data_IF_087285803389
#
_entry.id   IF_087285803389
#
_cell.length_a   1.000
_cell.length_b   1.000
_cell.length_c   1.000
_cell.angle_alpha   90.00
_cell.angle_beta   90.00
_cell.angle_gamma   90.00
#
_symmetry.space_group_name_H-M   'P 1'
#
loop_
_entity.id
_entity.type
_entity.pdbx_description
1 polymer ?
#
# COMPACT_ATOMS: atom_id res chain seq x y z
N UNK A 1 8.21 4.34 -21.35
CA UNK A 1 8.09 3.16 -21.19
C UNK A 1 6.31 2.25 -21.50
N UNK A 2 6.26 0.82 -21.67
CA UNK A 2 4.92 0.63 -21.54
C UNK A 2 5.73 -0.28 -20.83
N UNK A 3 4.00 -0.81 -20.16
CA UNK A 3 3.78 -2.14 -18.91
C UNK A 3 2.86 -2.90 -20.02
N UNK A 4 3.71 -3.99 -19.50
CA UNK A 4 3.12 -5.66 -20.21
C UNK A 4 2.68 -6.54 -19.87
N UNK A 5 1.59 -6.84 -20.20
CA UNK A 5 0.27 -8.18 -19.20
C UNK A 5 1.05 -9.31 -19.99
N UNK A 6 1.49 -10.29 -19.37
CA UNK A 6 1.75 -11.39 -19.84
C UNK A 6 1.16 -12.87 -18.55
N UNK A 7 0.68 -13.84 -19.26
CA UNK A 7 0.32 -14.78 -18.68
C UNK A 7 1.38 -15.94 -19.26
N UNK A 8 2.34 -16.43 -18.40
CA UNK A 8 2.99 -17.31 -19.16
C UNK A 8 2.27 -18.80 -18.73
N UNK A 9 1.93 -19.97 -19.83
CA UNK A 9 1.06 -21.26 -19.73
C UNK A 9 2.36 -22.28 -19.32
N UNK A 10 3.35 -22.44 -19.72
CA UNK A 10 4.11 -23.58 -19.73
C UNK A 10 5.52 -23.19 -18.30
N UNK A 11 6.19 -24.60 -18.29
CA UNK A 11 7.69 -24.00 -17.21
C UNK A 11 8.50 -23.38 -18.00
N UNK A 12 8.56 -23.90 -19.46
CA UNK A 12 9.79 -23.21 -20.39
C UNK A 12 9.16 -21.20 -20.75
N UNK A 13 8.18 -21.00 -20.85
CA UNK A 13 7.99 -19.70 -20.33
C UNK A 13 8.15 -18.90 -19.42
N UNK A 14 8.00 -19.68 -18.29
CA UNK A 14 8.39 -19.19 -16.93
C UNK A 14 10.03 -18.55 -16.79
N UNK A 15 10.91 -19.72 -16.97
CA UNK A 15 12.60 -19.92 -17.27
C UNK A 15 12.55 -18.96 -18.32
N UNK A 16 12.08 -18.54 -19.40
CA UNK A 16 12.52 -17.74 -20.39
C UNK A 16 12.11 -16.23 -19.53
N UNK A 17 11.40 -16.23 -19.16
CA UNK A 17 10.59 -14.73 -18.73
C UNK A 17 11.48 -14.27 -17.52
N UNK A 18 12.32 -15.53 -16.30
CA UNK A 18 12.50 -14.97 -15.09
C UNK A 18 14.00 -14.50 -15.85
N UNK A 19 15.31 -15.32 -16.68
CA UNK A 19 16.12 -14.64 -17.51
C UNK A 19 16.05 -13.57 -18.38
N UNK A 20 14.92 -13.19 -19.11
CA UNK A 20 14.40 -11.94 -19.51
C UNK A 20 14.45 -10.77 -18.44
N UNK A 21 13.68 -11.07 -17.45
CA UNK A 21 13.65 -9.88 -16.32
C UNK A 21 15.08 -9.74 -15.70
N UNK A 22 15.99 -10.93 -15.33
CA UNK A 22 17.50 -10.83 -14.48
C UNK A 22 17.98 -10.41 -15.67
N UNK A 23 17.97 -10.56 -17.08
CA UNK A 23 18.99 -9.86 -17.92
C UNK A 23 18.80 -8.67 -17.74
N UNK A 24 18.08 -7.86 -18.53
CA UNK A 24 17.62 -6.63 -18.26
C UNK A 24 17.36 -6.05 -17.43
N UNK A 25 17.38 -6.31 -16.14
CA UNK A 25 16.75 -6.05 -14.92
C UNK A 25 15.35 -5.04 -15.34
N UNK A 26 14.30 -5.77 -15.83
CA UNK A 26 12.99 -5.39 -15.83
C UNK A 26 12.33 -4.92 -14.57
N UNK A 27 11.49 -3.74 -14.43
CA UNK A 27 11.03 -3.19 -13.56
C UNK A 27 9.45 -4.05 -13.02
N UNK A 28 9.64 -4.92 -12.43
CA UNK A 28 8.61 -5.66 -12.33
C UNK A 28 7.63 -5.35 -11.06
N UNK A 29 6.10 -5.38 -12.25
CA UNK A 29 4.98 -4.50 -11.48
C UNK A 29 4.50 -5.38 -10.24
N UNK A 30 4.20 -6.42 -11.02
CA UNK A 30 3.29 -8.12 -10.55
C UNK A 30 4.38 -9.90 -11.21
N UNK A 31 4.49 -10.78 -10.27
CA UNK A 31 4.92 -10.33 -9.05
C UNK A 31 5.97 -9.36 -9.05
N UNK A 32 6.92 -9.19 -7.58
CA UNK A 32 8.12 -7.99 -7.56
C UNK A 32 9.32 -8.76 -8.00
N UNK A 33 9.59 -10.16 -8.09
CA UNK A 33 10.64 -11.19 -8.02
C UNK A 33 10.82 -11.89 -9.68
N UNK A 34 11.59 -11.70 -10.14
CA UNK A 34 11.79 -12.78 -11.60
C UNK A 34 11.51 -14.28 -11.09
N UNK A 35 11.73 -14.54 -9.79
CA UNK A 35 12.02 -16.12 -9.27
C UNK A 35 10.58 -16.56 -8.88
N UNK A 36 9.72 -15.44 -8.68
CA UNK A 36 8.22 -15.20 -7.94
C UNK A 36 6.85 -15.72 -9.70
N UNK A 37 8.06 -15.42 -10.63
CA UNK A 37 7.02 -15.47 -11.46
C UNK A 37 6.49 -17.21 -11.97
N UNK A 38 5.21 -17.38 -12.31
CA UNK A 38 4.43 -18.78 -12.19
C UNK A 38 3.19 -19.20 -13.35
N UNK A 39 3.37 -20.26 -13.86
CA UNK A 39 2.85 -20.51 -15.05
C UNK A 39 1.01 -20.21 -14.34
N UNK A 40 0.37 -19.81 -15.56
CA UNK A 40 -1.25 -19.11 -15.10
C UNK A 40 -1.10 -17.83 -13.97
N UNK A 41 -0.55 -17.18 -14.12
CA UNK A 41 -0.34 -16.26 -12.98
C UNK A 41 -0.19 -14.97 -13.92
N UNK A 42 -0.83 -13.27 -13.25
CA UNK A 42 -0.57 -12.21 -14.16
C UNK A 42 0.89 -12.03 -13.71
N UNK A 43 1.77 -11.58 -15.07
CA UNK A 43 3.14 -10.92 -15.26
C UNK A 43 3.06 -9.28 -15.63
N UNK A 44 3.24 -8.26 -14.66
CA UNK A 44 2.91 -6.91 -14.95
C UNK A 44 4.36 -6.68 -15.02
N UNK A 45 4.93 -6.29 -16.23
CA UNK A 45 6.31 -5.56 -16.39
C UNK A 45 6.18 -4.17 -16.91
N UNK A 46 7.03 -3.29 -16.77
CA UNK A 46 7.31 -1.93 -17.02
C UNK A 46 9.16 -2.37 -17.51
N UNK A 47 8.91 -1.98 -18.97
CA UNK A 47 9.80 -2.35 -20.14
C UNK A 47 10.09 -0.51 -20.48
N UNK A 48 11.57 -0.23 -20.38
CA UNK A 48 11.89 0.97 -20.62
C UNK A 48 11.98 1.03 -21.56
N UNK A 49 11.62 2.52 -22.88
CA UNK A 49 11.40 3.07 -24.06
C UNK A 49 12.47 1.94 -24.90
N UNK A 50 13.57 2.64 -24.52
CA UNK A 50 14.82 1.61 -25.60
C UNK A 50 14.96 -0.19 -25.91
N UNK A 51 14.28 -0.75 -24.74
CA UNK A 51 14.07 -2.54 -24.68
C UNK A 51 12.77 -2.75 -24.96
N UNK A 52 11.71 -1.96 -25.28
CA UNK A 52 10.31 -2.34 -25.84
C UNK A 52 10.08 -3.02 -26.53
N UNK A 53 11.25 -2.92 -28.02
CA UNK A 53 11.15 -3.82 -29.49
C UNK A 53 11.64 -4.89 -28.74
N UNK A 54 12.92 -4.96 -27.99
CA UNK A 54 14.00 -6.00 -28.07
C UNK A 54 12.72 -7.04 -27.36
N UNK A 55 12.19 -6.46 -25.83
CA UNK A 55 11.21 -7.32 -25.12
C UNK A 55 10.58 -7.95 -25.87
N UNK A 56 9.42 -7.47 -27.05
CA UNK A 56 8.42 -7.62 -27.13
C UNK A 56 8.70 -9.27 -28.34
N UNK A 57 9.70 -8.79 -29.27
CA UNK A 57 10.38 -10.00 -30.30
C UNK A 57 10.96 -10.96 -30.15
N UNK A 58 11.86 -10.91 -28.57
CA UNK A 58 12.16 -12.11 -27.21
C UNK A 58 10.37 -12.46 -26.98
N UNK A 59 9.74 -11.80 -26.92
CA UNK A 59 7.93 -12.46 -26.61
C UNK A 59 7.94 -13.29 -28.04
N UNK A 60 7.66 -12.87 -28.68
CA UNK A 60 7.17 -13.14 -29.90
C UNK A 60 7.84 -14.89 -30.29
N UNK A 61 9.44 -14.33 -30.18
CA UNK A 61 9.60 -16.05 -30.88
C UNK A 61 9.78 -16.77 -29.97
N UNK A 62 9.38 -16.81 -28.41
CA UNK A 62 9.44 -18.28 -27.63
C UNK A 62 7.47 -17.88 -27.25
N UNK A 63 7.19 -17.62 -28.14
CA UNK A 63 5.67 -18.12 -28.51
C UNK A 63 4.65 -17.49 -27.10
N UNK A 64 5.09 -16.52 -26.66
CA UNK A 64 4.43 -16.14 -25.52
C UNK A 64 3.57 -14.61 -25.69
N UNK A 65 2.44 -14.85 -25.61
CA UNK A 65 1.55 -13.96 -25.75
C UNK A 65 1.56 -13.05 -24.73
N UNK A 66 1.51 -11.78 -25.10
CA UNK A 66 1.42 -10.53 -24.06
C UNK A 66 0.41 -9.17 -24.89
N UNK A 67 -0.43 -8.24 -23.88
CA UNK A 67 -1.22 -7.12 -24.26
C UNK A 67 -0.13 -5.82 -23.34
N UNK A 68 -0.50 -4.96 -24.15
CA UNK A 68 0.13 -3.54 -23.74
C UNK A 68 -1.08 -3.06 -22.79
N UNK A 69 -0.82 -3.20 -21.38
CA UNK A 69 -1.55 -2.46 -20.00
C UNK A 69 -1.26 -0.78 -20.70
N UNK A 70 -0.32 -0.47 -20.69
CA UNK A 70 -0.21 1.04 -20.86
C UNK A 70 1.24 1.15 -21.74
N UNK A 71 0.55 1.78 -22.89
CA UNK A 71 1.46 2.34 -23.93
C UNK A 71 2.32 3.14 -23.73
N UNK A 72 2.00 4.23 -23.31
CA UNK A 72 2.82 5.47 -22.09
C UNK A 72 2.82 5.59 -20.95
N UNK A 73 3.53 5.21 -20.09
CA UNK A 73 3.79 5.54 -19.29
C UNK A 73 3.88 7.17 -18.46
N UNK A 74 5.11 7.60 -19.14
CA UNK A 74 5.11 9.22 -18.87
C UNK A 74 4.09 9.51 -19.16
N UNK A 75 3.05 9.46 -20.59
CA UNK A 75 2.10 10.31 -20.61
C UNK A 75 0.95 9.91 -19.39
N UNK A 76 0.71 8.92 -18.38
CA UNK A 76 -0.04 8.58 -17.45
C UNK A 76 0.33 9.16 -16.03
N UNK A 77 2.08 9.39 -15.79
CA UNK A 77 2.69 10.18 -15.47
C UNK A 77 2.07 11.98 -14.87
N UNK A 78 2.47 12.44 -16.21
CA UNK A 78 2.30 13.67 -16.35
C UNK A 78 0.94 14.04 -16.42
N UNK A 79 -0.04 13.15 -16.87
CA UNK A 79 -1.17 13.41 -16.71
C UNK A 79 -2.14 13.42 -15.43
N UNK A 80 -1.52 12.58 -14.32
CA UNK A 80 -1.73 12.43 -12.55
C UNK A 80 -1.10 13.57 -12.07
N UNK A 81 0.23 14.12 -12.02
CA UNK A 81 0.69 15.04 -11.73
C UNK A 81 0.06 16.49 -12.04
N UNK A 82 -0.50 17.44 -10.81
CA UNK A 82 -0.91 18.52 -11.29
C UNK A 82 -0.47 19.44 -12.08
N UNK A 83 -1.50 20.06 -13.04
CA UNK A 83 -0.44 21.40 -14.37
C UNK A 83 0.02 22.22 -13.45
N UNK A 84 -0.17 22.42 -12.72
CA UNK A 84 0.53 23.54 -11.50
C UNK A 84 1.10 23.23 -10.21
N UNK A 85 2.42 23.48 -10.74
CA UNK A 85 2.83 23.17 -9.05
C UNK A 85 1.93 24.42 -8.22
N UNK A 86 1.16 23.89 -7.46
CA UNK A 86 0.55 24.98 -6.33
C UNK A 86 1.41 25.64 -5.23
N UNK A 87 2.36 26.13 -6.13
CA UNK A 87 3.07 27.46 -5.15
C UNK A 87 2.35 28.19 -4.24
N UNK A 88 1.28 28.11 -3.84
CA UNK A 88 0.77 29.54 -2.99
C UNK A 88 -1.13 29.24 -3.75
N UNK A 89 -1.60 27.83 -3.56
CA UNK A 89 -3.17 27.72 -4.03
C UNK A 89 -3.19 28.54 -2.03
N UNK A 90 -3.49 29.37 -1.56
CA UNK A 90 -4.22 29.99 -0.73
C UNK A 90 -5.88 28.92 -0.65
N UNK A 91 -5.96 27.95 0.32
CA UNK A 91 -7.11 27.66 0.25
C UNK A 91 -7.90 27.93 0.48
N UNK A 92 -8.37 28.56 -0.59
CA UNK A 92 -10.01 29.66 -0.56
C UNK A 92 -10.89 28.78 -1.06
N UNK A 93 -11.15 27.77 -1.25
CA UNK A 93 -11.66 26.16 -2.02
C UNK A 93 -11.93 24.96 -0.66
N UNK A 94 -11.57 25.18 0.14
CA UNK A 94 -11.46 23.84 0.80
C UNK A 94 -10.78 22.65 0.41
N UNK A 95 -10.45 21.76 1.15
CA UNK A 95 -9.24 20.29 0.57
C UNK A 95 -10.16 19.51 0.04
N UNK A 96 -9.96 18.89 -1.17
CA UNK A 96 -11.15 18.35 -2.23
C UNK A 96 -10.42 16.79 -1.85
N UNK A 97 -11.23 15.63 -1.80
CA UNK A 97 -10.77 14.60 -1.31
C UNK A 97 -11.03 13.71 -2.74
N UNK A 98 -11.59 14.29 -3.99
CA UNK A 98 -11.07 13.33 -4.91
C UNK A 98 -10.02 14.30 -5.79
N UNK A 99 -8.97 14.73 -5.56
CA UNK A 99 -7.72 14.95 -5.98
C UNK A 99 -6.57 14.11 -4.82
N UNK A 100 -4.96 14.21 -5.85
CA UNK A 100 -4.23 13.08 -4.77
C UNK A 100 -3.34 14.32 -4.32
N UNK A 101 -3.31 14.35 -2.98
CA UNK A 101 -2.30 15.54 -2.42
C UNK A 101 -0.94 15.25 -1.53
N UNK A 102 0.08 16.31 -2.38
CA UNK A 102 1.49 16.74 -1.43
C UNK A 102 1.50 16.46 -0.37
N UNK A 103 2.55 15.92 0.53
CA UNK A 103 2.71 15.27 2.09
C UNK A 103 1.77 16.98 3.00
N UNK A 104 3.04 18.35 2.57
CA UNK A 104 2.17 19.75 3.04
C UNK A 104 0.93 19.76 3.21
N UNK A 105 0.03 19.70 2.23
CA UNK A 105 -1.40 19.35 1.97
C UNK A 105 -1.91 18.81 2.90
N UNK A 106 -1.72 17.74 3.37
CA UNK A 106 -1.88 16.72 4.27
C UNK A 106 -1.46 16.93 5.63
N UNK A 107 -0.08 17.48 5.73
CA UNK A 107 -0.11 17.82 7.34
C UNK A 107 -0.96 19.16 7.40
N UNK A 108 -1.41 20.36 6.52
CA UNK A 108 -2.28 20.81 7.16
C UNK A 108 -3.58 20.86 7.19
N UNK A 109 -3.96 19.35 6.16
CA UNK A 109 -5.01 18.63 6.47
C UNK A 109 -5.54 18.23 7.79
N UNK A 110 -4.29 17.40 8.80
CA UNK A 110 -4.43 16.71 9.56
C UNK A 110 -4.75 17.65 10.84
N UNK A 111 -4.00 18.98 10.91
CA UNK A 111 -4.09 20.15 11.87
C UNK A 111 -5.20 20.60 11.71
N UNK A 112 -6.09 20.82 10.22
CA UNK A 112 -7.14 21.25 10.43
C UNK A 112 -8.61 20.26 10.76
N UNK A 113 -8.49 19.43 10.16
CA UNK A 113 -9.38 18.18 10.85
C UNK A 113 -9.45 18.57 12.29
N UNK A 114 -8.36 17.77 13.03
CA UNK A 114 -8.18 18.10 14.35
C UNK A 114 -9.09 19.15 15.07
N UNK A 115 -8.58 20.32 14.52
CA UNK A 115 -8.70 21.66 15.29
C UNK A 115 -10.44 21.75 15.10
N UNK A 116 -10.85 21.12 13.66
CA UNK A 116 -12.63 21.92 13.51
C UNK A 116 -13.36 20.36 14.43
N UNK A 117 -12.31 19.49 14.68
CA UNK A 117 -13.77 18.36 15.17
C UNK A 117 -12.64 18.17 16.77
N UNK A 118 -11.88 18.88 17.62
CA UNK A 118 -11.85 18.32 18.42
C UNK A 118 -11.86 17.62 19.79
N UNK A 119 -13.53 17.62 19.97
CA UNK A 119 -14.06 17.13 20.54
C UNK A 119 -14.18 15.06 19.87
N UNK A 120 -13.34 15.26 18.86
CA UNK A 120 -13.49 13.35 18.63
C UNK A 120 -11.79 13.03 17.95
N UNK A 121 -11.30 14.19 17.53
CA UNK A 121 -9.71 14.29 16.92
C UNK A 121 -8.78 14.59 17.81
N UNK A 122 -8.17 13.47 17.93
CA UNK A 122 -6.65 14.23 18.31
C UNK A 122 -5.32 13.97 17.54
N UNK A 123 -4.82 14.39 17.35
CA UNK A 123 -3.03 14.50 16.81
C UNK A 123 -2.46 14.00 17.76
N UNK A 124 -1.45 12.89 17.65
CA UNK A 124 -0.23 12.37 18.01
C UNK A 124 0.78 12.31 17.12
N UNK A 125 2.04 12.89 17.56
CA UNK A 125 3.32 12.09 17.02
C UNK A 125 3.34 10.71 17.43
N UNK A 126 4.07 9.92 16.21
CA UNK A 126 4.32 8.60 16.22
C UNK A 126 5.70 8.15 16.50
N UNK A 127 6.64 9.34 15.57
CA UNK A 127 8.39 9.12 15.63
C UNK A 127 8.73 9.96 14.68
N UNK A 128 10.25 9.80 13.54
CA UNK A 128 9.98 10.57 12.61
C UNK A 128 10.78 10.12 11.61
N UNK A 129 10.55 10.20 10.35
CA UNK A 129 11.01 9.48 9.43
C UNK A 129 12.81 9.71 9.13
N UNK A 130 13.73 8.63 8.08
CA UNK A 130 14.89 9.33 7.84
C UNK A 130 15.72 10.44 7.70
N UNK A 131 14.61 11.58 7.07
CA UNK A 131 14.93 12.50 6.37
C UNK A 131 14.62 13.85 7.80
N UNK A 132 14.03 12.97 8.68
CA UNK A 132 13.78 13.97 10.27
C UNK A 132 12.63 14.60 10.30
N UNK A 133 11.02 14.21 9.75
CA UNK A 133 10.09 14.64 9.10
C UNK A 133 9.00 13.86 10.03
N UNK A 134 8.38 14.87 11.27
CA UNK A 134 7.50 14.35 12.22
C UNK A 134 6.27 13.37 11.22
N UNK A 135 6.26 11.77 12.01
CA UNK A 135 5.09 11.11 11.61
C UNK A 135 4.26 11.67 12.68
N UNK A 136 2.94 11.80 12.27
CA UNK A 136 1.98 12.04 12.73
C UNK A 136 0.58 10.44 12.53
N UNK A 137 -0.06 10.14 13.54
CA UNK A 137 -1.65 9.29 13.77
C UNK A 137 -2.75 10.55 14.09
N UNK A 138 -3.99 9.92 13.53
CA UNK A 138 -4.92 10.78 13.78
C UNK A 138 -5.79 9.38 14.91
N UNK A 139 -5.82 9.53 15.92
CA UNK A 139 -7.06 9.28 16.86
C UNK A 139 -8.42 9.94 16.64
N UNK A 140 -9.85 8.93 16.11
CA UNK A 140 -10.61 9.13 16.26
C UNK A 140 -11.70 8.42 17.34
N UNK A 141 -11.87 9.31 18.27
CA UNK A 141 -12.49 8.74 19.41
C UNK A 141 -13.29 9.23 20.05
N UNK A 142 -14.41 8.93 20.44
CA UNK A 142 -15.76 9.17 21.20
C UNK A 142 -15.77 9.51 22.42
N UNK A 143 -15.09 10.62 23.01
CA UNK A 143 -15.29 10.32 24.94
C UNK A 143 -16.28 9.33 24.91
N UNK A 144 -15.97 8.56 25.94
CA UNK A 144 -16.76 7.12 26.83
C UNK A 144 -16.04 6.64 28.24
N UNK A 145 -16.44 6.30 28.86
CA UNK A 145 -16.15 5.76 29.95
C UNK A 145 -15.80 4.14 30.23
N UNK A 146 -16.31 3.72 28.70
CA UNK A 146 -16.04 2.42 28.68
C UNK A 146 -14.13 2.65 27.61
N UNK A 147 -13.80 1.36 28.75
CA UNK A 147 -12.42 0.91 27.76
C UNK A 147 -13.14 0.32 26.17
N UNK A 148 -12.26 0.78 25.07
CA UNK A 148 -12.38 0.38 23.59
C UNK A 148 -11.18 -0.33 23.03
N UNK A 149 -11.84 -0.73 22.25
CA UNK A 149 -10.84 -1.67 21.14
C UNK A 149 -9.84 -0.64 19.87
N UNK A 150 -9.06 -1.03 19.98
CA UNK A 150 -8.56 0.03 18.56
C UNK A 150 -8.15 -0.60 17.01
N UNK A 151 -8.97 0.71 16.30
CA UNK A 151 -8.47 -0.41 15.16
C UNK A 151 -7.58 0.58 14.57
N UNK A 152 -6.15 -0.23 14.18
CA UNK A 152 -5.28 0.55 13.66
C UNK A 152 -5.30 0.33 12.02
N UNK A 153 -5.06 1.55 11.63
CA UNK A 153 -5.01 1.52 10.26
C UNK A 153 -3.62 2.30 9.31
N UNK A 154 -3.26 1.91 8.67
CA UNK A 154 -2.02 2.90 7.76
C UNK A 154 -1.91 2.41 6.44
N UNK A 155 -1.58 3.76 5.59
CA UNK A 155 -1.68 3.74 4.31
C UNK A 155 -0.17 4.77 4.16
N UNK A 156 -0.23 4.68 2.83
CA UNK A 156 1.52 4.87 2.22
C UNK A 156 2.75 4.14 2.61
N UNK A 157 2.62 2.93 2.99
CA UNK A 157 3.33 2.55 3.05
C UNK A 157 4.75 2.00 2.15
N UNK A 158 4.11 2.46 1.21
CA UNK A 158 4.64 2.26 -0.48
C UNK A 158 4.57 3.44 -1.51
N UNK A 159 5.84 4.11 -1.89
CA UNK A 159 5.66 5.57 -1.65
C UNK A 159 4.53 5.77 -3.00
N UNK A 160 4.90 4.96 -4.40
CA UNK A 160 3.82 5.37 -5.48
C UNK A 160 2.18 5.19 -5.45
N UNK A 161 1.71 4.32 -4.33
CA UNK A 161 0.35 4.03 -3.79
C UNK A 161 -0.58 5.04 -3.67
N UNK A 162 -0.37 6.43 -4.14
CA UNK A 162 -0.97 7.30 -3.84
C UNK A 162 -2.52 7.21 -3.67
N UNK A 163 -3.15 5.91 -4.06
CA UNK A 163 -4.72 5.83 -3.76
C UNK A 163 -4.97 5.77 -2.41
N UNK A 164 -3.70 5.10 -1.32
CA UNK A 164 -3.95 4.17 -0.21
C UNK A 164 -4.03 5.60 0.75
N UNK A 165 -3.30 6.73 0.84
CA UNK A 165 -3.21 8.19 1.42
C UNK A 165 -4.63 8.71 1.22
N UNK A 166 -5.14 8.95 -0.51
CA UNK A 166 -6.04 8.84 -0.60
C UNK A 166 -7.48 8.20 0.09
N UNK A 167 -7.35 6.97 0.30
CA UNK A 167 -8.37 6.62 1.41
C UNK A 167 -7.99 6.46 2.60
N UNK A 168 -7.29 6.57 3.35
CA UNK A 168 -7.35 7.41 4.57
C UNK A 168 -7.43 8.33 5.01
N UNK A 169 -7.12 9.24 3.86
CA UNK A 169 -8.26 10.93 4.21
C UNK A 169 -9.64 10.57 3.98
N UNK A 170 -9.91 10.11 2.90
CA UNK A 170 -11.45 9.94 2.90
C UNK A 170 -12.14 8.98 3.81
N UNK A 171 -11.60 7.62 4.76
CA UNK A 171 -12.09 7.53 5.91
C UNK A 171 -12.15 8.05 7.00
N UNK A 172 -11.13 8.92 7.43
CA UNK A 172 -11.58 10.03 8.23
C UNK A 172 -12.91 11.33 7.82
N UNK A 173 -12.71 11.68 6.76
CA UNK A 173 -14.00 12.29 6.35
C UNK A 173 -15.24 11.75 6.28
N UNK A 174 -15.70 10.27 6.14
CA UNK A 174 -16.95 9.60 6.24
C UNK A 174 -17.32 9.82 7.52
N UNK A 175 -16.09 9.17 8.53
CA UNK A 175 -16.33 9.16 10.24
C UNK A 175 -17.13 10.32 10.31
N UNK A 176 -16.08 11.62 10.05
CA UNK A 176 -17.01 12.78 10.68
C UNK A 176 -17.92 12.95 9.82
N UNK A 177 -18.37 13.29 9.09
CA UNK A 177 -19.02 13.37 8.14
C UNK A 177 -20.28 12.86 9.04
N UNK A 178 -20.59 11.31 9.31
CA UNK A 178 -21.57 10.93 9.23
C UNK A 178 -22.00 10.13 9.96
N UNK A 179 -21.22 10.46 11.90
CA UNK A 179 -21.14 9.49 12.82
C UNK A 179 -22.50 9.53 13.88
N UNK A 180 -22.73 11.01 13.43
CA UNK A 180 -24.28 11.30 13.88
C UNK A 180 -25.41 10.57 13.36
N UNK A 181 -25.30 10.37 12.26
CA UNK A 181 -26.43 10.59 11.05
C UNK A 181 -26.75 9.11 11.01
N UNK A 182 -25.34 8.21 10.50
CA UNK A 182 -25.21 6.67 10.41
C UNK A 182 -25.12 5.91 11.61
N UNK A 183 -25.55 5.34 11.67
CA UNK A 183 -25.91 4.33 12.92
C UNK A 183 -25.19 3.24 13.03
N UNK A 184 -24.42 2.73 12.18
CA UNK A 184 -23.12 1.95 11.89
C UNK A 184 -22.34 2.63 12.01
N UNK A 185 -21.87 3.89 11.52
CA UNK A 185 -20.84 4.79 12.18
C UNK A 185 -20.89 4.86 13.38
N UNK A 186 -21.73 5.58 13.88
CA UNK A 186 -22.03 5.69 15.44
C UNK A 186 -22.12 4.63 16.18
N UNK A 187 -22.32 3.34 15.96
CA UNK A 187 -22.24 1.74 16.65
C UNK A 187 -20.75 2.01 16.67
N UNK A 188 -19.58 2.08 15.99
CA UNK A 188 -18.77 2.01 15.56
C UNK A 188 -17.59 2.69 16.52
N UNK A 189 -18.07 3.97 16.65
CA UNK A 189 -17.17 4.80 17.55
C UNK A 189 -17.59 4.50 19.14
N UNK A 190 -18.82 4.18 19.45
CA UNK A 190 -19.25 3.82 20.51
C UNK A 190 -18.35 2.53 21.44
N UNK A 191 -17.62 1.90 20.20
CA UNK A 191 -17.08 0.46 20.89
C UNK A 191 -15.82 0.52 20.40
N UNK A 192 -15.32 1.51 19.36
CA UNK A 192 -14.00 1.43 18.95
C UNK A 192 -13.84 2.58 18.92
N UNK A 193 -12.02 3.00 18.77
CA UNK A 193 -11.32 3.70 17.75
C UNK A 193 -10.72 3.34 16.93
N UNK A 194 -10.49 4.09 15.99
CA UNK A 194 -9.99 4.30 14.90
C UNK A 194 -8.27 5.26 15.04
N UNK A 195 -6.86 4.99 14.69
CA UNK A 195 -6.09 4.97 15.14
C UNK A 195 -5.65 5.21 13.35
N UNK A 196 -5.27 6.40 12.65
CA UNK A 196 -5.07 6.26 11.44
C UNK A 196 -3.93 6.88 11.31
N UNK A 197 -2.63 6.34 10.43
CA UNK A 197 -1.62 6.77 9.85
C UNK A 197 -1.53 6.62 7.88
N UNK A 198 -2.12 8.50 7.88
CA UNK A 198 -1.99 9.00 6.63
C UNK A 198 -0.79 8.15 5.31
N UNK A 199 0.24 8.47 5.96
CA UNK A 199 1.07 8.18 5.27
C UNK A 199 2.35 8.10 6.09
N UNK A 200 2.26 6.69 6.08
CA UNK A 200 4.15 6.04 6.75
C UNK A 200 4.85 6.55 6.53
N UNK A 201 5.15 6.55 5.09
CA UNK A 201 6.68 6.38 4.19
C UNK A 201 6.09 7.76 3.95
N UNK A 202 6.64 8.78 4.63
CA UNK A 202 6.68 9.93 4.04
C UNK A 202 7.61 10.60 3.35
N UNK A 203 8.69 10.63 3.71
CA UNK A 203 10.20 10.68 2.36
C UNK A 203 9.88 9.84 1.18
N UNK A 204 9.35 8.75 1.15
CA UNK A 204 9.38 8.05 -0.48
C UNK A 204 8.01 9.04 -1.22
N UNK A 205 6.90 8.89 -0.08
CA UNK A 205 5.96 9.82 -0.90
C UNK A 205 6.59 11.04 -1.29
N UNK A 206 7.26 11.98 -0.45
CA UNK A 206 7.36 13.31 -1.13
C UNK A 206 8.35 13.02 -2.38
N UNK A 207 9.17 11.77 -1.85
CA UNK A 207 10.03 11.56 -3.36
C UNK A 207 9.57 11.64 -4.54
N UNK A 208 8.40 10.58 -4.43
CA UNK A 208 7.10 10.08 -5.77
C UNK A 208 6.62 11.69 -5.92
N UNK A 209 6.42 12.38 -5.31
CA UNK A 209 5.95 14.08 -5.89
C UNK A 209 6.71 14.89 -6.49
N UNK A 210 8.40 14.88 -6.26
CA UNK A 210 9.70 15.96 -6.38
C UNK A 210 9.86 14.96 -7.69
N UNK A 211 10.98 13.52 -8.05
CA UNK A 211 11.99 13.23 -8.38
C UNK A 211 11.02 11.80 -9.19
N UNK A 212 10.40 11.07 -8.42
CA UNK A 212 10.33 9.71 -9.16
C UNK A 212 8.82 9.33 -9.04
N UNK A 213 7.94 9.90 -9.67
CA UNK A 213 6.54 8.93 -9.46
C UNK A 213 6.46 7.16 -9.38
N UNK A 214 7.19 6.74 -9.40
CA UNK A 214 7.08 5.26 -9.06
C UNK A 214 7.94 5.13 -7.94
N UNK A 215 8.60 5.53 -7.45
CA UNK A 215 9.45 5.21 -6.08
C UNK A 215 8.25 4.32 -5.46
N UNK A 216 9.24 3.29 -4.71
CA UNK A 216 8.23 2.46 -3.80
C UNK A 216 8.68 2.67 -2.56
N UNK A 217 10.51 2.69 -2.09
CA UNK A 217 11.00 2.47 -0.84
C UNK A 217 10.97 3.81 0.43
N UNK A 218 11.60 3.68 1.42
CA UNK A 218 12.22 4.73 2.19
C UNK A 218 13.16 5.09 1.42
N UNK A 219 14.00 6.74 2.20
CA UNK A 219 14.69 7.14 1.47
C UNK A 219 16.01 7.39 2.28
N UNK A 220 16.22 6.29 3.46
CA UNK A 220 17.76 6.04 4.24
C UNK A 220 18.54 5.85 3.02
N UNK A 221 20.03 6.42 3.20
CA UNK A 221 21.06 5.50 2.27
C UNK A 221 21.49 4.55 2.45
N UNK A 222 22.10 3.95 1.94
CA UNK A 222 23.15 2.60 1.72
C UNK A 222 24.28 2.56 0.81
N UNK A 223 24.94 1.53 1.30
CA UNK A 223 26.76 2.06 0.52
C UNK A 223 27.06 3.30 -0.08
N UNK A 224 27.19 3.97 1.26
CA UNK A 224 27.95 4.90 1.33
C UNK A 224 26.63 6.20 0.44
N UNK A 225 25.76 6.08 0.19
CA UNK A 225 24.73 6.95 -0.65
C UNK A 225 25.02 6.06 -2.19
N UNK A 226 25.29 5.39 -2.57
CA UNK A 226 25.20 4.24 -3.97
C UNK A 226 23.57 3.96 -4.16
N UNK A 227 23.12 3.58 -3.15
CA UNK A 227 21.79 3.38 -3.24
C UNK A 227 20.88 4.16 -2.09
N UNK A 228 19.62 3.96 -2.23
CA UNK A 228 18.77 4.76 -1.25
C UNK A 228 17.35 3.32 -1.12
N UNK A 229 16.93 3.84 -0.01
CA UNK A 229 15.61 3.38 0.46
C UNK A 229 15.38 1.91 1.05
N UNK A 230 14.97 1.23 1.84
CA UNK A 230 14.32 0.22 2.05
C UNK A 230 12.50 -0.35 1.99
N UNK A 231 12.56 -1.21 1.47
CA UNK A 231 11.24 -1.69 1.44
C UNK A 231 10.25 -1.82 2.58
N UNK A 232 9.96 -1.21 3.25
CA UNK A 232 9.08 -0.42 4.71
C UNK A 232 8.62 -1.92 4.94
N UNK A 233 7.23 -2.35 3.99
CA UNK A 233 6.60 -3.99 4.09
C UNK A 233 7.64 -5.06 3.67
N UNK A 234 8.83 -5.08 3.95
CA UNK A 234 9.75 -6.01 4.06
C UNK A 234 10.85 -6.13 5.46
N UNK A 235 10.67 -5.01 5.45
CA UNK A 235 11.25 -4.46 7.12
C UNK A 235 10.79 -4.96 8.39
N UNK A 236 9.70 -5.44 8.92
CA UNK A 236 9.20 -5.96 9.73
C UNK A 236 9.89 -7.23 10.60
N UNK A 237 9.86 -7.29 11.43
CA UNK A 237 10.23 -8.68 12.45
C UNK A 237 9.25 -9.49 12.25
N UNK A 238 8.99 -10.22 10.87
CA UNK A 238 8.29 -11.40 10.88
C UNK A 238 8.88 -12.28 9.93
N UNK A 239 9.34 -13.29 10.04
CA UNK A 239 10.05 -14.29 9.00
C UNK A 239 11.50 -13.45 8.51
N UNK A 240 11.58 -12.32 8.78
CA UNK A 240 12.03 -11.09 8.18
C UNK A 240 13.78 -11.98 7.39
N UNK A 241 13.98 -11.70 6.18
CA UNK A 241 14.56 -12.19 5.60
C UNK A 241 14.88 -13.18 4.58
N UNK A 242 13.58 -13.94 4.84
CA UNK A 242 13.40 -15.13 4.69
C UNK A 242 13.03 -15.89 3.08
N UNK A 243 12.11 -15.04 2.61
CA UNK A 243 11.63 -15.00 1.27
C UNK A 243 10.68 -13.90 0.65
N UNK A 244 10.65 -13.65 -0.84
CA UNK A 244 10.03 -12.21 -1.43
C UNK A 244 11.00 -11.05 -1.15
N UNK A 245 12.63 -11.27 -1.02
CA UNK A 245 13.25 -9.87 -0.52
C UNK A 245 14.49 -9.94 -1.08
N UNK A 246 15.12 -9.32 -1.28
CA UNK A 246 16.57 -8.81 -1.55
C UNK A 246 17.13 -7.70 -0.40
N UNK A 247 18.51 -8.63 -0.32
CA UNK A 247 19.92 -7.97 0.50
C UNK A 247 20.43 -6.69 -0.41
N UNK A 248 20.07 -7.00 -1.82
CA UNK A 248 20.71 -5.80 -2.67
C UNK A 248 19.81 -4.38 -2.30
N UNK A 249 20.15 -3.49 -1.57
CA UNK A 249 20.39 -2.37 -1.77
C UNK A 249 19.61 -1.15 -3.23
N UNK A 250 19.65 -1.51 -4.22
CA UNK A 250 19.08 -1.03 -5.26
C UNK A 250 17.97 -1.92 -5.60
N UNK A 251 17.66 -3.20 -5.06
CA UNK A 251 16.42 -3.78 -5.83
C UNK A 251 14.80 -3.14 -4.32
N UNK A 252 14.03 -3.14 -5.55
CA UNK A 252 12.44 -2.54 -4.62
C UNK A 252 12.43 -3.49 -3.79
N UNK A 253 12.78 -4.31 -3.45
CA UNK A 253 12.48 -5.34 -2.19
C UNK A 253 13.34 -5.61 -1.23
N UNK A 254 14.38 -4.96 -1.02
CA UNK A 254 15.67 -4.73 -0.49
C UNK A 254 14.99 -4.74 1.19
N UNK A 255 15.34 -5.99 2.01
CA UNK A 255 14.54 -5.84 3.16
C UNK A 255 15.36 -4.61 4.46
N UNK A 256 16.32 -3.96 3.92
CA UNK A 256 17.25 -3.39 4.93
C UNK A 256 18.36 -3.56 5.92
N UNK A 257 19.00 -3.40 6.58
CA UNK A 257 20.19 -3.49 7.17
C UNK A 257 20.03 -4.86 8.27
N UNK A 258 18.67 -5.02 8.92
CA UNK A 258 18.15 -5.87 9.67
C UNK A 258 16.55 -5.65 9.92
N UNK A 259 15.80 -6.15 10.63
CA UNK A 259 14.41 -6.28 11.10
C UNK A 259 14.30 -4.72 11.29
N UNK A 260 13.34 -3.94 11.81
CA UNK A 260 12.99 -2.92 12.50
C UNK A 260 13.95 -1.76 12.14
N UNK A 261 14.90 -1.54 11.06
CA UNK A 261 16.58 -0.74 10.82
C UNK A 261 15.51 0.65 10.03
N UNK A 262 14.56 0.63 9.94
CA UNK A 262 14.05 1.81 9.52
C UNK A 262 12.99 2.57 10.26
N UNK A 263 13.57 4.17 10.85
CA UNK A 263 13.08 4.46 11.53
C UNK A 263 11.21 4.84 11.88
N UNK A 264 10.78 4.66 10.27
CA UNK A 264 9.64 4.25 10.57
C UNK A 264 8.95 3.28 10.49
N UNK A 265 9.61 2.02 10.15
CA UNK A 265 9.07 0.86 10.24
C UNK A 265 8.94 1.09 11.89
N UNK A 266 10.05 1.16 12.44
CA UNK A 266 10.51 1.20 14.34
C UNK A 266 9.49 1.99 14.77
N UNK A 267 8.93 3.29 14.40
CA UNK A 267 8.35 3.66 14.94
C UNK A 267 6.68 3.02 14.72
N UNK A 268 6.32 2.94 14.17
CA UNK A 268 4.83 1.84 13.69
C UNK A 268 4.97 0.62 14.90
N UNK A 269 6.31 0.02 14.81
CA UNK A 269 6.46 -1.17 15.59
C UNK A 269 6.44 -1.34 17.33
N UNK A 270 7.53 -0.19 17.46
CA UNK A 270 7.24 0.08 19.41
C UNK A 270 5.83 0.36 19.31
N UNK A 271 4.89 1.02 18.34
CA UNK A 271 3.73 1.81 19.34
C UNK A 271 2.94 0.79 19.56
N UNK A 272 2.33 -0.31 18.28
CA UNK A 272 1.99 -1.20 17.83
C UNK A 272 2.43 -2.27 19.22
N UNK A 273 3.48 -2.58 19.27
CA UNK A 273 3.94 -3.86 20.57
C UNK A 273 3.47 -2.68 21.49
N UNK A 274 3.41 -1.76 22.43
CA UNK A 274 2.91 -1.23 23.40
C UNK A 274 1.59 -1.13 23.56
N UNK A 275 0.69 -1.34 21.92
CA UNK A 275 -0.96 -1.07 22.51
C UNK A 275 -1.63 -2.78 21.83
N UNK A 276 -0.44 -3.62 21.88
CA UNK A 276 -1.36 -4.93 20.88
C UNK A 276 -2.48 -5.55 21.89
N UNK A 277 -2.60 -5.54 23.27
CA UNK A 277 -3.85 -5.88 24.21
C UNK A 277 -5.00 -5.06 23.81
N UNK A 278 -4.72 -3.62 23.00
CA UNK A 278 -6.44 -2.95 22.76
C UNK A 278 -6.51 -3.35 21.37
N UNK A 279 -5.73 -3.18 20.84
CA UNK A 279 -5.95 -3.26 19.36
C UNK A 279 -6.52 -4.86 18.95
N UNK A 280 -7.41 -4.73 18.20
CA UNK A 280 -8.70 -6.16 18.10
C UNK A 280 -8.01 -5.82 15.85
N UNK A 281 -7.78 -4.77 14.98
CA UNK A 281 -7.57 -5.33 13.60
C UNK A 281 -6.53 -4.45 13.63
N UNK A 282 -5.66 -4.82 12.59
CA UNK A 282 -4.45 -4.10 12.16
C UNK A 282 -5.21 -4.34 10.60
N UNK A 283 -5.08 -3.31 9.86
CA UNK A 283 -5.18 -2.59 8.37
C UNK A 283 -3.87 -1.98 7.39
N UNK A 284 -3.65 -2.31 6.68
CA UNK A 284 -2.69 -1.80 5.95
C UNK A 284 -3.30 -1.61 4.70
N UNK A 285 -3.05 -0.46 3.99
CA UNK A 285 -3.84 -0.17 2.65
C UNK A 285 -2.60 -0.01 1.69
N UNK A 286 -3.14 -0.74 0.67
CA UNK A 286 -1.86 -0.68 -0.57
C UNK A 286 -2.53 -0.18 -1.94
N UNK A 287 -1.73 -0.48 -3.18
CA UNK A 287 -2.02 -0.46 -4.18
C UNK A 287 -1.24 -1.26 -5.44
N UNK A 288 -1.44 -1.85 -6.41
CA UNK A 288 -3.35 -2.44 -6.72
C UNK A 288 -2.96 -3.90 -7.38
N UNK A 289 -4.35 -3.99 -7.47
CA UNK A 289 -4.72 -5.15 -7.62
C UNK A 289 -6.36 -5.91 -7.36
N UNK A 290 -6.77 -5.12 -6.12
CA UNK A 290 -8.43 -5.36 -5.99
C UNK A 290 -7.87 -6.92 -5.31
N UNK A 291 -7.27 -6.94 -3.98
CA UNK A 291 -6.86 -7.96 -3.08
C UNK A 291 -7.47 -7.40 -1.82
N UNK A 292 -8.12 -8.73 -0.76
CA UNK A 292 -7.81 -8.36 0.32
C UNK A 292 -6.88 -9.97 0.92
N UNK A 293 -5.36 -9.04 1.48
CA UNK A 293 -4.93 -10.68 1.71
C UNK A 293 -4.32 -10.69 3.37
N UNK A 294 -4.89 -11.89 3.73
CA UNK A 294 -4.41 -12.45 5.19
C UNK A 294 -3.09 -13.15 4.96
N UNK A 295 -2.61 -13.13 6.48
CA UNK A 295 -1.64 -14.12 6.85
C UNK A 295 -1.47 -15.70 6.60
N UNK A 296 -0.42 -16.15 5.99
CA UNK A 296 0.91 -15.65 5.90
C UNK A 296 1.52 -15.34 4.16
N UNK A 297 2.44 -14.00 4.22
CA UNK A 297 3.18 -14.07 3.25
C UNK A 297 4.83 -15.21 3.20
N UNK A 298 4.77 -15.20 4.51
CA UNK A 298 6.28 -16.41 4.54
C UNK A 298 6.30 -17.63 4.12
N UNK A 299 5.05 -18.64 4.14
CA UNK A 299 4.20 -19.94 4.64
C UNK A 299 2.73 -19.76 3.61
N UNK A 300 2.72 -20.97 3.34
CA UNK A 300 1.56 -21.45 2.64
C UNK A 300 0.68 -22.24 3.87
N UNK A 301 1.52 -22.19 5.34
CA UNK A 301 1.04 -23.02 6.48
C UNK A 301 -0.03 -21.93 7.03
N UNK A 302 -1.58 -22.02 7.51
CA UNK A 302 -2.77 -20.58 7.82
C UNK A 302 -2.16 -20.49 8.99
N UNK A 303 -2.34 -19.44 9.63
CA UNK A 303 -2.58 -19.39 11.01
C UNK A 303 -3.87 -20.03 11.66
N UNK A 304 -3.83 -19.99 12.84
CA UNK A 304 -4.68 -21.04 13.80
C UNK A 304 -6.22 -20.40 13.44
N UNK A 305 -6.45 -18.77 13.74
CA UNK A 305 -7.52 -18.38 13.68
C UNK A 305 -7.80 -18.32 12.24
N UNK A 306 -7.39 -18.88 10.99
CA UNK A 306 -7.45 -18.66 9.40
C UNK A 306 -8.93 -18.99 9.11
N UNK A 307 -9.75 -19.12 9.31
CA UNK A 307 -11.74 -19.71 9.51
C UNK A 307 -12.03 -18.18 9.74
N UNK A 308 -11.96 -17.60 10.75
CA UNK A 308 -12.39 -16.02 10.97
C UNK A 308 -11.74 -15.05 10.04
N UNK A 309 -10.59 -15.04 9.79
CA UNK A 309 -9.49 -14.25 9.19
C UNK A 309 -10.40 -14.23 7.57
N UNK A 310 -11.07 -15.62 7.20
CA UNK A 310 -11.03 -15.46 5.54
C UNK A 310 -12.79 -15.10 5.79
N UNK A 311 -13.36 -15.69 6.63
CA UNK A 311 -14.75 -15.22 7.03
C UNK A 311 -14.94 -13.76 6.85
N UNK A 312 -14.19 -13.04 7.52
CA UNK A 312 -14.65 -11.52 7.93
C UNK A 312 -14.04 -10.40 6.69
N UNK A 313 -12.79 -11.24 5.92
CA UNK A 313 -12.35 -10.80 4.35
C UNK A 313 -13.51 -11.27 3.26
N UNK A 314 -13.90 -12.57 3.42
CA UNK A 314 -15.11 -12.47 2.38
C UNK A 314 -16.37 -11.37 2.52
N UNK A 315 -16.87 -11.35 3.68
CA UNK A 315 -17.71 -10.25 4.22
C UNK A 315 -17.02 -8.74 3.16
N UNK A 316 -16.18 -8.20 3.75
CA UNK A 316 -16.03 -7.28 2.98
C UNK A 316 -15.50 -7.29 1.86
N UNK A 317 -15.10 -8.16 1.19
CA UNK A 317 -15.47 -8.43 -0.70
C UNK A 317 -16.85 -8.02 -0.83
N UNK A 318 -17.44 -8.43 0.02
CA UNK A 318 -19.22 -9.02 -0.38
C UNK A 318 -19.68 -7.79 -0.42
N UNK A 319 -19.18 -7.23 0.31
CA UNK A 319 -19.57 -5.34 0.87
C UNK A 319 -18.96 -4.62 0.16
N UNK A 320 -18.37 -4.13 -0.28
CA UNK A 320 -17.41 -3.67 -1.67
C UNK A 320 -17.96 -3.99 -2.74
N UNK A 321 -18.05 -5.37 -3.37
CA UNK A 321 -18.75 -5.62 -4.74
C UNK A 321 -20.26 -5.02 -4.37
N UNK A 322 -20.58 -4.88 -3.60
CA UNK A 322 -22.11 -4.83 -3.54
C UNK A 322 -22.31 -3.21 -3.41
N UNK A 323 -21.69 -2.24 -3.85
CA UNK A 323 -21.48 -0.70 -4.00
C UNK A 323 -21.21 -0.71 -5.26
N UNK A 324 -20.06 -0.92 -6.28
CA UNK A 324 -20.31 -1.01 -7.87
C UNK A 324 -20.11 -2.40 -8.23
N UNK A 325 -19.94 -3.48 -7.79
CA UNK A 325 -19.78 -4.27 -8.61
C UNK A 325 -17.82 -5.44 -8.68
N UNK A 326 -17.18 -4.14 -7.86
CA UNK A 326 -15.78 -4.21 -8.64
C UNK A 326 -15.73 -5.44 -7.37
N UNK A 327 -14.89 -6.70 -7.97
CA UNK A 327 -14.50 -7.57 -7.44
C UNK A 327 -12.79 -7.65 -6.77
N UNK A 328 -13.01 -7.91 -5.56
CA UNK A 328 -11.84 -8.21 -4.93
C UNK A 328 -11.81 -9.77 -4.61
N UNK A 329 -10.54 -9.99 -4.34
CA UNK A 329 -9.42 -11.48 -4.46
C UNK A 329 -9.72 -11.62 -3.01
N UNK A 330 -10.01 -12.86 -2.41
CA UNK A 330 -9.73 -13.01 -0.97
C UNK A 330 -8.45 -14.33 -0.91
N UNK A 331 -7.75 -14.32 0.29
CA UNK A 331 -6.50 -15.24 0.59
C UNK A 331 -5.27 -15.08 1.24
N UNK A 332 -4.85 -15.86 1.54
CA UNK A 332 -3.40 -15.67 2.22
C UNK A 332 -2.45 -15.33 0.96
N UNK A 333 -1.41 -14.24 1.61
CA UNK A 333 -0.97 -13.51 0.50
C UNK A 333 0.40 -14.61 -0.14
N UNK A 334 0.79 -15.64 0.50
CA UNK A 334 1.94 -16.63 -0.16
C UNK A 334 0.75 -17.27 -1.16
N UNK A 335 -0.31 -17.80 -1.35
CA UNK A 335 -1.04 -18.39 -1.97
C UNK A 335 -1.75 -17.19 -3.54
N UNK A 336 -2.46 -15.90 -3.00
CA UNK A 336 -2.97 -15.52 -3.99
C UNK A 336 -2.25 -14.36 -4.74
N UNK A 337 -1.10 -13.98 -4.25
CA UNK A 337 0.26 -13.21 -4.51
C UNK A 337 1.02 -13.26 -4.85
N UNK A 338 1.69 -13.17 -3.98
CA UNK A 338 3.10 -13.92 -4.14
C UNK A 338 3.77 -13.91 -2.64
N UNK A 339 4.87 -15.20 -2.11
CA UNK A 339 5.53 -14.93 -1.12
C UNK A 339 6.54 -13.82 -1.06
N UNK A 340 6.46 -13.57 0.76
CA UNK A 340 7.44 -12.36 1.09
C UNK A 340 7.39 -12.66 2.49
N UNK A 341 8.18 -12.39 2.82
CA UNK A 341 8.82 -11.92 3.88
C UNK A 341 8.76 -10.85 4.87
N UNK A 342 8.68 -10.46 6.20
CA UNK A 342 8.77 -9.07 6.99
C UNK A 342 7.82 -8.25 6.36
N UNK A 343 6.39 -8.78 5.78
CA UNK A 343 5.75 -7.81 5.66
C UNK A 343 4.87 -7.30 7.34
N UNK A 344 4.09 -5.78 7.37
CA UNK A 344 3.59 -5.30 8.45
C UNK A 344 2.69 -5.86 8.99
N UNK A 345 1.27 -6.71 8.28
CA UNK A 345 0.60 -7.71 8.23
C UNK A 345 0.67 -9.05 9.24
N UNK A 346 1.73 -9.56 8.42
CA UNK A 346 2.24 -10.85 9.19
C UNK A 346 2.38 -10.57 10.40
N UNK A 347 3.17 -9.85 10.69
CA UNK A 347 4.10 -9.19 12.04
C UNK A 347 2.87 -8.66 12.92
N UNK A 348 2.18 -8.29 12.57
CA UNK A 348 0.71 -7.81 13.58
C UNK A 348 0.66 -8.44 14.09
N UNK A 349 -0.33 -9.53 13.26
CA UNK A 349 -0.71 -10.72 13.54
C UNK A 349 0.31 -11.89 14.75
N UNK A 350 1.26 -11.68 13.89
CA UNK A 350 2.47 -13.00 14.97
C UNK A 350 2.98 -12.11 16.43
N UNK A 351 2.94 -10.99 16.04
CA UNK A 351 2.63 -10.34 17.61
C UNK A 351 1.48 -10.25 18.33
N UNK A 352 0.33 -10.84 18.06
CA UNK A 352 -0.99 -11.53 19.18
C UNK A 352 -2.33 -10.90 18.27
N UNK A 353 -2.45 -9.60 17.14
CA UNK A 353 -3.23 -8.68 16.69
C UNK A 353 -3.86 -9.72 15.77
N UNK A 354 -5.26 -10.45 15.99
CA UNK A 354 -5.70 -11.45 15.76
C UNK A 354 -6.56 -10.99 14.05
N UNK A 355 -6.79 -10.27 13.97
CA UNK A 355 -7.84 -9.18 12.89
C UNK A 355 -6.59 -8.51 12.08
N UNK A 356 -5.53 -9.02 10.88
CA UNK A 356 -4.63 -8.11 10.11
C UNK A 356 -4.78 -8.76 8.88
N UNK A 357 -4.86 -7.71 8.06
CA UNK A 357 -5.44 -7.70 6.42
C UNK A 357 -4.42 -6.62 5.94
N UNK A 358 -3.80 -6.68 4.96
CA UNK A 358 -3.43 -6.08 3.96
C UNK A 358 -4.90 -6.05 2.29
N UNK A 359 -5.11 -5.03 2.05
CA UNK A 359 -6.41 -3.87 0.99
C UNK A 359 -4.99 -3.69 0.20
N UNK A 360 -5.33 -4.23 -1.16
CA UNK A 360 -4.76 -3.53 -2.33
C UNK A 360 -5.53 -3.03 -3.42
N UNK A 361 -5.95 -1.79 -3.64
CA UNK A 361 -6.78 -0.96 -3.69
C UNK A 361 -7.22 -1.18 -5.66
N UNK A 362 -7.98 -0.33 -5.82
CA UNK A 362 -7.90 -0.63 -7.51
C UNK A 362 -6.39 -0.19 -8.40
N UNK A 363 -6.29 -0.50 -9.17
CA UNK A 363 -7.22 -1.10 -10.45
C UNK A 363 -6.30 -2.72 -10.46
N UNK A 364 -7.11 -2.95 -11.46
CA UNK A 364 -6.49 -4.62 -12.16
C UNK A 364 -4.98 -4.55 -13.27
N UNK A 365 -4.68 -3.33 -13.01
CA UNK A 365 -3.57 -3.03 -14.18
C UNK A 365 -4.28 -2.20 -14.81
N UNK A 366 -4.78 -1.50 -15.42
CA UNK A 366 -5.10 -0.53 -16.16
C UNK A 366 -4.09 0.38 -16.06
N UNK A 367 -4.41 1.37 -15.06
CA UNK A 367 -3.60 2.22 -14.88
C UNK A 367 -2.16 1.96 -13.61
N UNK A 368 -2.89 1.22 -12.45
CA UNK A 368 -1.83 0.62 -11.95
C UNK A 368 -1.67 1.45 -10.73
N UNK A 369 -0.41 1.45 -10.41
CA UNK A 369 -0.06 3.08 -9.62
C UNK A 369 0.20 4.18 -10.21
N UNK A 370 -0.67 4.85 -11.08
CA UNK A 370 -1.09 5.78 -12.13
C UNK A 370 -2.70 6.20 -11.71
N UNK A 371 -3.36 5.64 -11.23
CA UNK A 371 -4.85 5.47 -10.69
C UNK A 371 -5.14 6.84 -10.97
N UNK A 372 -6.23 7.36 -12.38
CA UNK A 372 -6.66 8.50 -12.19
C UNK A 372 -7.55 9.01 -11.30
N UNK A 373 -7.69 10.82 -11.03
CA UNK A 373 -8.30 11.25 -9.66
C UNK A 373 -9.77 10.81 -10.02
N UNK A 374 -10.29 10.35 -11.01
CA UNK A 374 -11.57 10.32 -11.41
C UNK A 374 -12.29 9.19 -10.27
N UNK A 375 -11.31 8.33 -10.29
CA UNK A 375 -11.24 6.71 -9.90
C UNK A 375 -11.07 6.68 -8.36
N UNK A 376 -10.82 8.07 -7.41
CA UNK A 376 -10.81 7.97 -6.29
C UNK A 376 -11.81 7.38 -5.35
N UNK A 377 -13.12 9.14 -5.84
CA UNK A 377 -14.22 8.31 -5.22
C UNK A 377 -14.88 6.95 -5.37
N UNK A 378 -14.97 6.33 -6.09
CA UNK A 378 -15.39 5.33 -6.32
C UNK A 378 -14.71 4.06 -5.65
N UNK A 379 -13.34 3.83 -5.89
CA UNK A 379 -12.38 3.18 -5.02
C UNK A 379 -12.90 3.64 -3.76
N UNK A 380 -12.59 4.67 -3.08
CA UNK A 380 -12.78 4.82 -1.57
C UNK A 380 -14.33 4.70 -0.88
N UNK A 381 -15.24 4.78 -1.84
CA UNK A 381 -16.67 4.50 -1.59
C UNK A 381 -16.91 3.40 -1.57
N UNK A 382 -16.20 2.23 -2.03
CA UNK A 382 -16.61 0.40 -2.13
C UNK A 382 -15.67 0.50 -1.02
N UNK A 383 -14.18 1.15 -0.56
CA UNK A 383 -13.28 0.49 0.58
C UNK A 383 -14.13 0.60 1.95
N UNK A 384 -14.40 1.64 2.09
CA UNK A 384 -15.44 2.48 2.93
C UNK A 384 -16.31 1.25 3.66
#
# INVERSE_FOLDING_TARGET
DQVLHIVPETIQQVQHLQLLCSTFTLDLWKPLLPEDIRAGEDLHIRVPAPLVQEVKDSLVQHMISYRVLIPDVQKLVDQSMPREKSSHREVSGGYIYTEYHPMEEIYQWMTQIQKNNSELVTQHILGKTFENRTMYYLQISQPSNKTKKIIWMDCGIHAREWISPAFCQWFVKEILQNYKTDPKISRFLQNLDFYVLPVLNIDGYIYSWEKDRLWRKSRSPYENGACYGTDLNRNFNSSWGSVGVSFNCSSDVFCGSGPESEPETRAVAQFIKNKKSDILCYLTIHSYGQLILTPYGSTTKPPSNNEELMQVAKEAAAALKGKYGTSYRVGSTALILYSNSGSSRDWAHTIGIPLSYTFELRDTGTHGFVLPADQIQPTCEETM
#
